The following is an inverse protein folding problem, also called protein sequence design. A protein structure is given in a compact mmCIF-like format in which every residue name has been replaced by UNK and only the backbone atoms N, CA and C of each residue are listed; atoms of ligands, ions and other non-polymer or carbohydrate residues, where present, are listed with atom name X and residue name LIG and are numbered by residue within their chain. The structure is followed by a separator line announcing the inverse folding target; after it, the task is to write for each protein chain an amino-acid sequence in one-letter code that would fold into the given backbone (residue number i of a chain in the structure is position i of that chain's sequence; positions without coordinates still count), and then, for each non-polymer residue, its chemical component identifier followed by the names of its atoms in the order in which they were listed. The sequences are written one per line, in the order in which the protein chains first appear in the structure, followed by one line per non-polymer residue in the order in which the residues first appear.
data_IF_639941785342
#
_entry.id   IF_639941785342
#
_cell.length_a   1.000
_cell.length_b   1.000
_cell.length_c   1.000
_cell.angle_alpha   90.00
_cell.angle_beta   90.00
_cell.angle_gamma   90.00
#
_symmetry.space_group_name_H-M   'P 1'
#
loop_
_entity.id
_entity.type
_entity.pdbx_description
1 polymer ?
#
# COMPACT_ATOMS: atom_id res chain seq x y z
N UNK A 1 27.72 -4.01 -48.67
CA UNK A 1 27.70 -4.15 -47.63
C UNK A 1 26.76 -4.02 -46.87
N UNK A 2 26.75 -5.17 -46.16
CA UNK A 2 25.40 -5.76 -45.16
C UNK A 2 25.62 -5.09 -43.99
N UNK A 3 24.85 -4.66 -43.55
CA UNK A 3 24.69 -3.89 -42.10
C UNK A 3 24.08 -4.73 -41.25
N UNK A 4 25.09 -5.40 -40.10
CA UNK A 4 24.62 -6.41 -39.52
C UNK A 4 23.75 -5.51 -37.88
N UNK A 5 22.54 -5.95 -37.73
CA UNK A 5 21.27 -5.56 -36.59
C UNK A 5 21.79 -6.12 -35.50
N UNK A 6 22.50 -5.65 -34.03
CA UNK A 6 23.17 -6.21 -33.23
C UNK A 6 21.51 -6.92 -32.24
N UNK A 7 21.81 -8.33 -32.31
CA UNK A 7 20.58 -8.95 -31.04
C UNK A 7 21.25 -8.63 -29.89
N UNK A 8 19.68 -7.73 -29.38
CA UNK A 8 19.55 -7.49 -28.03
C UNK A 8 18.93 -9.10 -27.39
N UNK A 9 20.07 -9.18 -26.43
CA UNK A 9 19.69 -10.50 -25.57
C UNK A 9 19.03 -10.07 -24.41
N UNK A 10 17.23 -10.65 -24.45
CA UNK A 10 16.59 -10.32 -23.20
C UNK A 10 17.26 -10.89 -22.40
N UNK A 11 17.65 -10.67 -21.26
CA UNK A 11 18.19 -11.10 -19.66
C UNK A 11 16.92 -11.69 -19.39
N UNK A 12 16.36 -12.95 -19.05
CA UNK A 12 15.21 -13.40 -18.36
C UNK A 12 15.73 -12.92 -16.95
N UNK A 13 14.53 -12.95 -16.45
CA UNK A 13 14.98 -12.67 -14.56
C UNK A 13 15.66 -14.11 -14.09
N UNK A 14 16.49 -14.39 -13.35
CA UNK A 14 16.71 -15.30 -12.72
C UNK A 14 16.17 -15.78 -12.37
N UNK A 15 15.06 -16.98 -12.27
CA UNK A 15 14.30 -18.06 -11.40
C UNK A 15 14.84 -18.51 -10.31
N UNK A 16 15.12 -17.96 -8.95
CA UNK A 16 15.59 -18.48 -8.05
C UNK A 16 15.08 -19.68 -7.81
N UNK A 17 15.22 -20.94 -7.87
CA UNK A 17 15.30 -22.37 -7.50
C UNK A 17 14.43 -22.47 -6.48
N UNK A 18 13.80 -22.08 -5.79
CA UNK A 18 12.82 -22.52 -4.64
C UNK A 18 12.35 -24.16 -4.57
N UNK A 19 12.97 -24.70 -4.04
CA UNK A 19 12.63 -25.95 -3.51
C UNK A 19 10.89 -26.12 -3.30
N UNK A 20 10.44 -26.66 -4.89
CA UNK A 20 8.66 -27.25 -4.21
C UNK A 20 8.74 -27.58 -3.16
N UNK A 21 7.74 -26.81 -2.20
CA UNK A 21 7.40 -27.28 -0.74
C UNK A 21 6.93 -28.41 -0.85
N UNK A 22 6.55 -29.55 -0.06
CA UNK A 22 5.84 -30.66 -0.26
C UNK A 22 4.57 -30.57 0.56
N UNK A 23 3.60 -31.75 0.38
CA UNK A 23 2.09 -30.99 0.90
C UNK A 23 2.65 -31.57 2.46
N UNK A 24 3.69 -32.69 2.87
CA UNK A 24 3.85 -32.82 4.04
C UNK A 24 4.69 -31.26 4.78
N UNK A 25 5.93 -30.89 3.83
CA UNK A 25 5.99 -29.71 4.45
C UNK A 25 5.21 -28.27 4.74
N UNK A 26 4.10 -28.48 3.93
CA UNK A 26 3.00 -27.50 4.49
C UNK A 26 2.09 -28.02 5.83
N UNK A 27 1.76 -29.05 6.19
CA UNK A 27 1.12 -29.84 6.65
C UNK A 27 1.85 -29.41 8.35
N UNK A 28 3.17 -29.44 7.96
CA UNK A 28 4.58 -29.64 9.14
C UNK A 28 4.08 -28.06 10.09
N UNK A 29 4.45 -27.06 8.64
CA UNK A 29 4.72 -25.86 9.14
C UNK A 29 3.07 -25.36 9.51
N UNK A 30 2.19 -25.72 9.19
CA UNK A 30 0.78 -24.98 9.73
C UNK A 30 0.92 -26.12 11.03
N UNK A 31 0.88 -26.91 11.13
CA UNK A 31 0.55 -27.87 12.65
C UNK A 31 1.24 -27.68 14.07
N UNK A 32 1.63 -26.18 14.29
CA UNK A 32 2.04 -25.71 15.40
C UNK A 32 1.05 -24.44 15.77
N UNK A 33 1.05 -23.92 17.02
CA UNK A 33 0.20 -23.19 16.96
C UNK A 33 0.69 -21.79 16.85
N UNK A 34 1.98 -21.45 17.64
CA UNK A 34 2.73 -20.10 17.34
C UNK A 34 2.57 -19.74 15.85
N UNK A 35 2.80 -20.99 14.88
CA UNK A 35 2.98 -20.62 13.23
C UNK A 35 1.24 -20.36 13.16
N UNK A 36 0.31 -20.97 13.03
CA UNK A 36 -0.73 -20.67 13.26
C UNK A 36 -1.46 -18.98 13.69
N UNK A 37 -0.88 -18.64 14.61
CA UNK A 37 -0.74 -17.02 15.32
C UNK A 37 -0.10 -16.15 14.58
N UNK A 38 1.31 -16.34 14.27
CA UNK A 38 1.99 -15.60 13.29
C UNK A 38 1.14 -15.67 11.77
N UNK A 39 0.88 -16.85 11.48
CA UNK A 39 0.17 -16.58 10.06
C UNK A 39 -1.73 -15.80 10.54
N UNK A 40 -2.12 -15.78 11.84
CA UNK A 40 -3.53 -14.72 11.65
C UNK A 40 -2.72 -13.49 11.64
N UNK A 41 -1.93 -12.77 12.15
CA UNK A 41 -1.15 -11.67 12.28
C UNK A 41 -0.81 -10.91 11.20
N UNK A 42 -0.31 -11.99 10.79
CA UNK A 42 0.08 -11.33 9.00
C UNK A 42 -0.56 -11.47 8.02
N UNK A 43 -2.01 -11.54 8.17
CA UNK A 43 -2.95 -11.86 6.62
C UNK A 43 -3.89 -10.68 6.42
N UNK A 44 -3.35 -9.69 7.10
CA UNK A 44 -4.18 -8.29 6.68
C UNK A 44 -2.76 -7.38 6.49
N UNK A 45 -1.58 -7.27 7.06
CA UNK A 45 -0.73 -6.52 7.30
C UNK A 45 0.48 -6.88 7.15
N UNK A 46 1.83 -6.68 7.32
CA UNK A 46 3.18 -6.80 7.22
C UNK A 46 3.53 -6.34 8.56
N UNK A 47 4.33 -7.41 9.03
CA UNK A 47 4.67 -6.65 10.46
C UNK A 47 6.51 -7.30 10.70
N UNK A 48 7.38 -6.62 11.14
CA UNK A 48 8.49 -6.58 11.57
C UNK A 48 8.52 -7.77 12.55
N UNK A 49 10.27 -8.43 12.32
CA UNK A 49 10.45 -9.57 13.65
C UNK A 49 9.88 -8.90 14.74
N UNK A 50 10.70 -7.85 15.17
CA UNK A 50 10.74 -7.13 16.46
C UNK A 50 8.82 -6.82 17.19
N UNK A 51 8.54 -6.53 15.90
CA UNK A 51 6.65 -6.19 16.18
C UNK A 51 6.05 -7.89 16.32
N UNK A 52 6.56 -8.23 15.59
CA UNK A 52 5.78 -10.04 15.79
C UNK A 52 6.16 -10.29 17.43
N UNK A 53 7.29 -10.60 17.57
CA UNK A 53 8.26 -10.83 18.75
C UNK A 53 7.44 -10.26 20.08
N UNK A 54 7.03 -8.79 20.25
CA UNK A 54 6.27 -8.14 20.96
C UNK A 54 4.81 -8.67 20.86
N UNK A 55 4.08 -8.58 19.94
CA UNK A 55 2.88 -8.98 20.00
C UNK A 55 2.46 -10.37 20.51
N UNK A 56 3.63 -11.73 20.27
CA UNK A 56 3.54 -12.45 20.75
C UNK A 56 4.24 -13.25 21.64
N UNK A 57 4.50 -12.04 22.21
CA UNK A 57 4.82 -12.30 23.99
C UNK A 57 6.22 -13.33 23.63
N UNK A 58 7.25 -13.70 22.15
CA UNK A 58 8.48 -14.60 22.62
C UNK A 58 9.63 -13.84 22.09
N UNK A 59 10.54 -14.56 22.51
CA UNK A 59 12.03 -13.95 22.03
C UNK A 59 12.43 -13.88 20.32
N UNK A 60 13.09 -12.76 19.86
CA UNK A 60 13.17 -12.53 18.36
C UNK A 60 14.17 -13.68 18.27
N UNK A 61 14.53 -15.01 18.59
CA UNK A 61 15.51 -15.79 18.44
C UNK A 61 14.86 -17.41 18.33
N UNK A 62 13.70 -17.14 18.85
CA UNK A 62 12.76 -18.51 18.88
C UNK A 62 11.52 -18.08 18.23
N UNK A 63 11.13 -17.09 17.78
CA UNK A 63 10.69 -16.56 16.83
C UNK A 63 10.79 -16.13 14.97
N UNK A 64 12.31 -16.49 14.62
CA UNK A 64 13.28 -16.66 14.01
C UNK A 64 13.14 -17.90 13.17
N UNK A 65 13.01 -19.51 14.06
CA UNK A 65 12.88 -20.65 13.83
C UNK A 65 11.70 -20.94 12.54
N UNK A 66 10.75 -19.81 13.83
CA UNK A 66 9.27 -20.45 12.94
C UNK A 66 8.52 -19.89 11.59
N UNK A 67 9.66 -18.33 11.85
CA UNK A 67 9.25 -17.57 10.39
C UNK A 67 10.33 -18.37 9.27
N UNK A 68 11.31 -18.79 9.61
CA UNK A 68 12.39 -19.75 8.41
C UNK A 68 11.51 -20.83 8.04
N UNK A 69 10.24 -21.47 8.74
CA UNK A 69 9.78 -22.71 8.28
C UNK A 69 8.94 -22.18 7.65
N UNK A 70 8.11 -21.41 7.94
CA UNK A 70 7.11 -20.75 7.47
C UNK A 70 7.07 -20.20 5.87
N UNK A 71 8.28 -19.59 5.66
CA UNK A 71 9.07 -18.76 4.78
C UNK A 71 9.45 -20.20 3.66
N UNK A 72 10.15 -21.08 4.47
CA UNK A 72 10.69 -22.43 3.49
C UNK A 72 9.74 -23.48 2.83
N UNK A 73 8.15 -23.11 3.66
CA UNK A 73 6.86 -24.13 3.53
C UNK A 73 6.48 -23.19 2.01
N UNK A 74 6.38 -21.95 1.94
CA UNK A 74 6.35 -20.96 0.71
C UNK A 74 4.49 -20.04 1.46
N UNK A 75 4.63 -20.15 2.85
CA UNK A 75 3.09 -19.77 3.53
C UNK A 75 3.04 -18.25 3.81
N UNK A 76 4.81 -18.25 3.61
CA UNK A 76 5.32 -16.24 4.08
C UNK A 76 5.83 -15.80 3.17
N UNK A 77 5.92 -14.75 2.80
CA UNK A 77 6.72 -13.99 2.13
C UNK A 77 7.55 -13.03 3.27
N UNK A 78 8.56 -12.03 2.91
CA UNK A 78 9.56 -11.37 3.71
C UNK A 78 9.98 -10.14 2.63
N UNK A 79 10.01 -9.04 3.34
CA UNK A 79 10.74 -8.01 2.84
C UNK A 79 11.30 -7.27 3.58
N UNK A 80 13.00 -6.40 2.52
CA UNK A 80 13.31 -6.07 3.77
C UNK A 80 13.02 -4.61 3.12
N UNK A 81 12.93 -3.71 4.50
CA UNK A 81 12.85 -2.10 4.09
C UNK A 81 13.83 -1.53 5.00
N UNK A 82 14.88 -0.93 4.41
CA UNK A 82 15.97 -0.80 4.85
C UNK A 82 16.79 -1.80 5.88
N UNK A 83 16.70 -1.55 6.65
CA UNK A 83 17.82 -2.55 7.96
C UNK A 83 16.42 -3.62 8.53
N UNK A 84 15.07 -3.27 8.72
CA UNK A 84 14.48 -4.44 9.07
C UNK A 84 13.80 -5.24 8.11
N UNK A 85 13.52 -6.57 8.63
CA UNK A 85 12.69 -7.56 7.69
C UNK A 85 11.55 -7.27 8.20
N UNK A 86 10.06 -7.36 7.10
CA UNK A 86 8.94 -7.61 6.93
C UNK A 86 8.55 -8.85 6.67
N UNK A 87 7.41 -9.05 7.27
CA UNK A 87 6.89 -10.60 7.51
C UNK A 87 5.09 -10.65 6.98
N UNK A 88 4.66 -10.97 5.96
CA UNK A 88 3.34 -11.30 5.73
C UNK A 88 2.96 -12.45 4.93
N UNK A 89 2.06 -13.11 4.92
CA UNK A 89 1.48 -14.39 4.17
C UNK A 89 1.81 -14.57 2.55
N UNK A 90 2.03 -15.38 1.92
CA UNK A 90 2.44 -15.59 0.75
C UNK A 90 0.94 -15.13 -0.02
N UNK A 91 0.76 -14.38 -1.28
CA UNK A 91 -0.28 -13.83 -1.55
C UNK A 91 -0.72 -15.39 -2.48
N UNK A 92 0.13 -15.96 -3.38
CA UNK A 92 -0.29 -17.16 -3.93
C UNK A 92 0.35 -18.86 -3.49
N UNK A 93 0.25 -19.71 -3.70
CA UNK A 93 0.86 -21.04 -3.31
C UNK A 93 1.15 -21.42 -5.12
N UNK A 94 2.79 -21.66 -4.90
CA UNK A 94 2.66 -22.28 -6.30
C UNK A 94 2.15 -23.20 -6.56
N UNK A 95 1.99 -24.48 -5.88
CA UNK A 95 2.38 -25.69 -6.14
C UNK A 95 0.55 -26.26 -5.29
N UNK A 96 0.21 -25.64 -4.58
CA UNK A 96 -1.03 -26.19 -3.76
C UNK A 96 -1.81 -25.06 -3.13
N UNK A 97 -2.71 -23.99 -4.50
CA UNK A 97 -3.21 -22.90 -4.14
C UNK A 97 -4.04 -23.04 -3.11
N UNK A 98 -5.32 -24.08 -3.57
CA UNK A 98 -6.56 -24.32 -2.95
C UNK A 98 -6.06 -25.04 -1.46
N UNK A 99 -5.25 -25.52 -1.28
CA UNK A 99 -4.99 -26.24 -0.36
C UNK A 99 -4.65 -24.97 1.05
N UNK A 100 -3.92 -23.67 0.47
CA UNK A 100 -2.99 -23.08 1.22
C UNK A 100 -4.38 -21.53 1.29
N UNK A 101 -4.80 -21.79 0.38
CA UNK A 101 -5.97 -20.94 0.92
C UNK A 101 -7.24 -21.01 1.77
N UNK A 102 -7.62 -22.74 2.11
CA UNK A 102 -8.39 -23.35 2.66
C UNK A 102 -7.71 -23.15 4.30
N UNK A 103 -6.22 -23.56 4.34
CA UNK A 103 -5.66 -23.61 5.87
C UNK A 103 -6.17 -21.89 5.87
N UNK A 104 -5.52 -20.70 5.58
CA UNK A 104 -5.35 -19.02 5.58
C UNK A 104 -6.94 -18.76 6.42
N UNK A 105 -8.44 -19.44 5.06
CA UNK A 105 -9.31 -19.35 5.58
C UNK A 105 -9.62 -19.69 7.23
N UNK A 106 -9.55 -21.35 7.63
CA UNK A 106 -9.56 -21.88 8.41
C UNK A 106 -8.82 -20.84 9.63
N UNK A 107 -7.72 -20.53 9.54
CA UNK A 107 -7.11 -19.99 10.73
C UNK A 107 -7.47 -18.14 10.86
N UNK A 108 -7.91 -17.54 10.08
CA UNK A 108 -8.62 -16.12 9.86
C UNK A 108 -9.93 -16.55 10.66
N UNK A 109 -10.57 -17.50 10.75
CA UNK A 109 -11.92 -17.86 11.69
C UNK A 109 -11.13 -17.90 13.40
N UNK A 110 -10.13 -17.75 13.46
CA UNK A 110 -9.88 -18.40 15.24
C UNK A 110 -9.62 -16.79 15.79
N UNK A 111 -10.21 -16.83 16.81
CA UNK A 111 -9.65 -15.44 17.98
C UNK A 111 -8.52 -14.96 18.03
N UNK A 112 -8.44 -13.54 17.81
CA UNK A 112 -7.73 -12.78 18.43
C UNK A 112 -7.46 -12.49 19.04
N UNK A 113 -6.33 -12.83 20.69
CA UNK A 113 -6.64 -12.40 21.71
C UNK A 113 -6.85 -10.60 22.01
N UNK A 114 -7.71 -10.10 22.77
CA UNK A 114 -7.47 -8.77 23.04
C UNK A 114 -6.15 -7.76 23.28
N UNK A 115 -5.15 -8.59 24.29
CA UNK A 115 -3.79 -8.05 24.38
C UNK A 115 -2.72 -8.04 23.01
N UNK A 116 -3.09 -8.65 22.22
CA UNK A 116 -2.99 -8.76 20.74
C UNK A 116 -3.04 -7.70 19.77
N UNK A 117 -4.49 -7.46 20.14
CA UNK A 117 -5.23 -6.15 19.50
C UNK A 117 -4.52 -5.19 19.96
N UNK A 118 -4.31 -5.14 20.89
CA UNK A 118 -3.86 -3.84 22.01
C UNK A 118 -2.23 -3.29 21.23
N UNK A 119 -1.62 -4.27 21.49
CA UNK A 119 -0.63 -4.47 20.85
C UNK A 119 0.10 -3.87 19.19
N UNK A 120 -1.04 -4.28 18.69
CA UNK A 120 -1.33 -4.09 17.31
C UNK A 120 -1.71 -2.65 17.03
N UNK A 121 -2.43 -2.22 17.94
CA UNK A 121 -3.04 -0.37 17.79
C UNK A 121 -1.64 0.51 17.86
N UNK A 122 -1.45 -0.16 19.23
CA UNK A 122 -0.15 0.57 19.83
C UNK A 122 1.16 0.55 18.62
N UNK A 123 1.44 -0.64 18.01
CA UNK A 123 2.41 -0.38 16.71
C UNK A 123 2.14 0.75 15.68
N UNK A 124 0.32 0.38 15.38
CA UNK A 124 0.12 1.36 14.55
C UNK A 124 0.08 3.23 14.67
N UNK A 125 -0.02 3.08 16.22
CA UNK A 125 0.38 4.76 16.92
C UNK A 125 1.39 4.75 16.84
N UNK A 126 2.57 3.74 17.12
CA UNK A 126 3.98 4.45 16.51
C UNK A 126 4.29 4.69 15.43
N UNK A 127 3.89 3.91 14.37
CA UNK A 127 4.67 4.26 13.06
C UNK A 127 3.95 5.27 12.25
N UNK A 128 2.46 6.02 12.75
CA UNK A 128 2.04 6.75 12.59
C UNK A 128 2.38 8.10 13.04
N UNK A 129 2.86 8.19 14.10
CA UNK A 129 3.25 9.53 15.06
C UNK A 129 5.01 9.64 14.48
N UNK A 130 5.62 8.47 14.03
CA UNK A 130 6.89 8.72 13.57
C UNK A 130 6.28 9.24 11.91
N UNK A 131 5.41 8.83 11.29
CA UNK A 131 5.37 9.69 10.15
C UNK A 131 4.75 10.66 10.11
N UNK A 132 4.28 11.22 10.85
CA UNK A 132 3.92 12.84 10.99
C UNK A 132 4.69 13.66 11.64
N UNK A 133 5.73 12.83 12.92
CA UNK A 133 7.37 13.75 12.82
C UNK A 133 8.13 13.99 11.82
N UNK A 134 8.07 12.87 10.97
CA UNK A 134 8.76 13.15 10.08
C UNK A 134 8.42 14.44 8.68
N UNK A 135 7.32 14.63 8.93
CA UNK A 135 6.75 15.22 7.81
C UNK A 135 6.35 16.83 7.85
N UNK A 136 6.42 16.95 9.90
CA UNK A 136 6.24 17.78 10.47
C UNK A 136 7.95 18.64 10.30
N UNK A 137 8.44 17.84 10.51
CA UNK A 137 9.96 18.18 10.16
C UNK A 137 10.55 18.69 8.85
N UNK A 138 10.11 18.44 8.07
CA UNK A 138 10.75 18.13 6.46
C UNK A 138 9.83 18.64 5.46
N UNK A 139 8.63 19.10 5.74
CA UNK A 139 7.80 19.89 4.90
C UNK A 139 8.22 20.60 3.95
N UNK A 140 9.43 21.99 4.24
CA UNK A 140 9.68 22.89 3.50
C UNK A 140 10.81 21.90 2.30
N UNK A 141 11.42 20.87 2.91
CA UNK A 141 12.39 19.81 1.63
C UNK A 141 11.48 19.10 1.24
N UNK A 142 10.48 18.58 1.20
CA UNK A 142 10.26 17.41 0.75
C UNK A 142 9.19 17.37 -0.76
N UNK A 143 8.91 18.65 -0.82
CA UNK A 143 8.57 19.34 -2.71
C UNK A 143 10.04 19.07 -3.76
N UNK A 144 10.79 19.37 -3.30
CA UNK A 144 11.90 19.07 -4.50
C UNK A 144 12.20 17.90 -4.49
N UNK A 145 12.63 16.97 -3.29
CA UNK A 145 12.63 15.74 -3.30
C UNK A 145 11.85 14.89 -3.61
N UNK A 146 10.64 15.12 -3.41
CA UNK A 146 9.39 14.04 -4.49
C UNK A 146 9.81 14.27 -6.04
N UNK A 147 10.23 15.69 -6.71
CA UNK A 147 9.87 15.89 -7.89
C UNK A 147 11.03 15.05 -8.78
N UNK A 148 12.80 14.34 -7.57
CA UNK A 148 13.80 13.52 -7.80
C UNK A 148 12.52 12.44 -8.02
N UNK A 149 11.57 11.44 -7.57
CA UNK A 149 11.13 10.54 -7.69
C UNK A 149 9.96 10.61 -9.08
N UNK A 150 9.30 11.64 -8.61
CA UNK A 150 8.14 11.65 -10.04
C UNK A 150 7.90 13.29 -10.58
N UNK A 151 7.38 13.48 -11.48
CA UNK A 151 6.73 15.21 -11.61
C UNK A 151 5.47 14.47 -11.56
N UNK A 152 4.62 15.40 -10.72
CA UNK A 152 3.05 15.43 -10.15
C UNK A 152 2.88 15.24 -12.22
N UNK A 153 2.49 16.20 -12.58
CA UNK A 153 1.76 16.60 -13.67
C UNK A 153 1.63 15.18 -14.93
N UNK A 154 2.66 14.34 -14.53
CA UNK A 154 2.71 13.19 -15.57
C UNK A 154 1.68 12.18 -14.77
N UNK A 155 1.59 11.78 -13.39
CA UNK A 155 0.80 11.03 -12.76
C UNK A 155 -0.50 11.23 -12.88
N UNK A 156 -0.91 12.65 -12.90
CA UNK A 156 -2.14 13.22 -12.58
C UNK A 156 -2.81 13.45 -14.06
N UNK A 157 -2.24 13.62 -14.73
CA UNK A 157 -2.58 13.00 -16.28
C UNK A 157 -3.09 12.06 -16.56
N UNK A 158 -2.03 10.96 -16.17
CA UNK A 158 -2.87 9.38 -16.40
C UNK A 158 -3.86 9.14 -15.24
N UNK A 159 -3.81 9.58 -14.25
CA UNK A 159 -4.85 10.11 -13.24
C UNK A 159 -6.17 10.53 -13.84
N UNK A 160 -6.27 11.22 -14.39
CA UNK A 160 -7.54 11.85 -15.03
C UNK A 160 -8.26 11.02 -15.83
N UNK A 161 -7.18 9.96 -16.89
CA UNK A 161 -7.77 8.85 -17.57
C UNK A 161 -8.08 8.02 -17.29
N UNK A 162 -7.90 7.42 -16.52
CA UNK A 162 -8.38 6.39 -15.62
C UNK A 162 -9.69 6.47 -14.65
N UNK A 163 -9.74 8.33 -14.65
CA UNK A 163 -11.17 8.83 -14.21
C UNK A 163 -11.89 8.59 -14.93
N UNK A 164 -11.59 9.01 -16.35
CA UNK A 164 -12.60 9.26 -17.87
C UNK A 164 -13.40 7.83 -17.97
N UNK A 165 -13.03 6.92 -17.95
CA UNK A 165 -12.86 5.23 -17.91
C UNK A 165 -14.13 4.88 -16.80
N UNK A 166 -13.80 5.27 -15.57
CA UNK A 166 -14.82 5.31 -14.15
C UNK A 166 -16.25 5.66 -14.71
N UNK A 167 -17.21 5.13 -14.32
CA UNK A 167 -18.71 5.11 -14.12
C UNK A 167 -19.33 5.30 -13.15
N UNK A 168 -18.48 6.35 -11.94
CA UNK A 168 -18.82 6.83 -10.57
C UNK A 168 -19.44 8.26 -11.34
N UNK A 169 -20.71 8.44 -10.03
CA UNK A 169 -20.97 9.86 -10.23
C UNK A 169 -19.98 11.05 -9.74
N UNK A 170 -20.79 12.10 -10.02
CA UNK A 170 -19.72 13.14 -10.30
C UNK A 170 -19.82 14.44 -8.98
N UNK A 171 -20.39 13.95 -7.91
CA UNK A 171 -21.06 15.17 -7.02
C UNK A 171 -19.35 15.29 -6.22
N UNK A 172 -18.66 14.40 -5.74
CA UNK A 172 -18.14 14.24 -4.25
C UNK A 172 -17.00 13.75 -4.37
N UNK A 173 -15.79 14.04 -4.66
CA UNK A 173 -14.59 13.59 -4.64
C UNK A 173 -13.62 13.92 -2.91
N UNK A 174 -12.48 12.72 -3.11
CA UNK A 174 -11.92 12.86 -1.63
C UNK A 174 -10.44 12.47 -1.79
N UNK A 175 -9.27 13.63 -2.13
CA UNK A 175 -8.57 13.57 -2.01
C UNK A 175 -7.58 13.34 -0.58
N UNK A 176 -6.56 12.32 -0.54
CA UNK A 176 -6.23 12.27 0.70
C UNK A 176 -4.18 12.01 0.57
N UNK A 177 -3.69 12.56 1.19
CA UNK A 177 -2.42 13.64 1.15
C UNK A 177 -2.73 14.34 0.03
N UNK A 178 -2.86 15.60 -0.14
CA UNK A 178 -2.65 16.40 -1.41
C UNK A 178 -1.95 16.85 -2.16
N UNK A 179 -0.72 17.01 -1.19
CA UNK A 179 0.25 16.97 -1.57
C UNK A 179 0.45 18.96 -1.92
N UNK A 180 0.73 19.41 -3.39
CA UNK A 180 0.55 20.60 -3.26
C UNK A 180 -0.80 20.66 -4.30
N UNK A 181 -1.56 19.69 -4.51
CA UNK A 181 -3.34 20.39 -5.09
C UNK A 181 -3.40 20.33 -6.54
N UNK A 182 -2.58 19.31 -7.06
CA UNK A 182 -2.30 19.23 -8.95
C UNK A 182 -3.29 18.53 -8.79
N UNK A 183 -3.66 17.08 -8.09
CA UNK A 183 -4.80 15.89 -8.41
C UNK A 183 -6.20 16.61 -7.62
N UNK A 184 -6.11 17.49 -6.59
CA UNK A 184 -7.46 18.44 -6.17
C UNK A 184 -7.77 19.35 -7.40
N UNK A 185 -7.16 20.29 -7.91
CA UNK A 185 -7.51 20.87 -9.30
C UNK A 185 -7.47 19.86 -10.34
N UNK A 186 -7.46 18.79 -10.63
CA UNK A 186 -7.73 17.76 -11.43
C UNK A 186 -9.37 17.56 -11.28
N UNK A 187 -9.36 16.79 -10.19
CA UNK A 187 -10.97 16.32 -9.72
C UNK A 187 -11.88 17.72 -9.41
N UNK A 188 -11.27 19.13 -9.36
CA UNK A 188 -12.26 19.83 -9.06
C UNK A 188 -12.96 20.59 -10.49
N UNK A 189 -12.70 19.87 -11.56
CA UNK A 189 -12.57 20.16 -13.24
C UNK A 189 -13.64 19.01 -13.81
N UNK A 190 -14.16 18.38 -12.37
CA UNK A 190 -15.17 17.30 -12.68
C UNK A 190 -16.27 16.76 -11.80
N UNK A 191 -16.14 17.09 -10.61
CA UNK A 191 -16.79 17.19 -8.94
C UNK A 191 -17.30 18.23 -8.45
N UNK A 192 -18.57 17.78 -7.88
CA UNK A 192 -19.01 19.57 -7.60
C UNK A 192 -18.40 20.02 -6.49
N UNK A 193 -18.14 19.46 -5.28
CA UNK A 193 -17.03 19.41 -4.34
C UNK A 193 -15.63 18.36 -3.81
N UNK A 194 -15.04 19.14 -3.84
CA UNK A 194 -13.50 18.07 -3.24
C UNK A 194 -13.29 18.16 -2.01
N UNK A 195 -12.87 17.37 -1.73
CA UNK A 195 -12.48 17.70 -0.08
C UNK A 195 -10.97 16.76 -0.25
N UNK A 196 -9.79 18.05 0.16
CA UNK A 196 -8.36 17.13 0.26
C UNK A 196 -8.36 17.23 1.74
N UNK A 197 -7.85 15.80 2.35
CA UNK A 197 -7.42 15.80 3.74
C UNK A 197 -5.81 15.38 3.64
N UNK A 198 -5.31 15.89 5.04
CA UNK A 198 -4.19 15.24 5.29
C UNK A 198 -3.68 15.09 6.81
N UNK A 199 -2.93 14.40 7.62
CA UNK A 199 -3.02 14.39 9.03
C UNK A 199 -1.64 15.13 9.38
N UNK A 200 -0.99 15.85 8.19
CA UNK A 200 -0.09 17.04 8.90
C UNK A 200 -0.73 18.46 8.16
N UNK A 201 -0.98 19.55 9.43
CA UNK A 201 -1.44 20.58 8.77
C UNK A 201 0.09 21.68 8.03
N UNK A 202 0.89 21.12 8.08
CA UNK A 202 2.07 21.93 7.01
C UNK A 202 1.80 21.22 5.83
N UNK A 203 1.07 20.26 5.37
CA UNK A 203 1.17 19.62 4.04
C UNK A 203 -0.22 20.33 3.27
N UNK A 204 -1.23 20.44 4.15
CA UNK A 204 -2.58 20.97 4.02
C UNK A 204 -2.08 23.00 3.60
N UNK A 205 -1.30 23.66 4.39
CA UNK A 205 -1.33 24.99 4.01
C UNK A 205 -0.19 25.26 2.47
N UNK A 206 0.42 23.83 2.35
CA UNK A 206 1.33 24.14 1.32
C UNK A 206 0.22 23.73 -0.06
N UNK A 207 -0.91 23.20 -0.01
CA UNK A 207 -1.92 22.25 -0.54
C UNK A 207 -2.79 23.86 -1.37
N UNK A 208 -2.54 24.70 -0.04
CA UNK A 208 -3.71 25.92 0.18
C UNK A 208 -2.86 27.56 -0.78
N UNK A 209 -1.95 27.03 -0.84
CA UNK A 209 -0.63 28.20 -1.39
C UNK A 209 -1.24 27.59 -2.88
N UNK A 210 -0.86 26.53 -3.23
CA UNK A 210 -1.21 26.65 -4.94
C UNK A 210 -1.99 26.09 -4.93
N UNK A 211 -3.26 26.11 -4.26
CA UNK A 211 -5.38 26.13 -4.83
C UNK A 211 -5.75 27.78 -4.95
N UNK A 212 -5.30 28.62 -6.11
CA UNK A 212 -6.16 29.67 -5.87
C UNK A 212 -7.37 30.25 -5.57
N UNK A 213 -7.45 29.62 -4.51
CA UNK A 213 -9.22 29.98 -3.72
C UNK A 213 -10.33 29.16 -5.07
N UNK A 214 -10.23 28.38 -5.22
CA UNK A 214 -11.50 27.60 -5.91
C UNK A 214 -12.37 27.16 -4.76
N UNK A 215 -13.58 27.57 -4.71
CA UNK A 215 -14.71 27.20 -3.56
C UNK A 215 -15.34 25.89 -3.56
N UNK A 216 -14.80 25.09 -4.84
CA UNK A 216 -15.30 23.68 -5.15
C UNK A 216 -14.61 22.92 -3.56
N UNK A 217 -13.47 23.50 -3.47
CA UNK A 217 -12.34 22.76 -2.99
C UNK A 217 -12.02 23.22 -1.59
N UNK A 218 -12.41 21.86 -0.57
CA UNK A 218 -12.22 22.17 0.93
C UNK A 218 -11.67 20.75 1.93
N UNK A 219 -10.03 22.10 2.36
CA UNK A 219 -8.62 21.19 3.11
C UNK A 219 -9.14 21.01 4.66
N UNK A 220 -9.04 19.91 4.92
CA UNK A 220 -9.42 19.34 6.52
C UNK A 220 -8.77 18.76 7.21
N UNK A 221 -7.90 19.26 8.05
CA UNK A 221 -6.67 18.34 9.13
C UNK A 221 -7.70 16.89 9.49
N UNK A 222 -7.32 16.01 9.05
CA UNK A 222 -7.70 14.76 9.31
C UNK A 222 -7.72 13.63 8.73
N UNK A 223 -6.88 12.21 10.00
CA UNK A 223 -5.98 11.47 9.29
C UNK A 223 -7.58 10.25 8.73
N UNK A 224 -6.77 9.76 7.70
CA UNK A 224 -8.22 9.05 6.74
C UNK A 224 -8.74 7.63 7.40
N UNK A 225 -7.79 7.53 8.45
CA UNK A 225 -8.24 6.33 8.95
C UNK A 225 -9.54 6.86 10.02
N UNK A 226 -9.64 8.30 10.49
CA UNK A 226 -10.52 8.51 11.42
C UNK A 226 -11.64 8.92 10.69
N UNK A 227 -12.18 8.84 9.16
CA UNK A 227 -12.86 9.27 8.71
C UNK A 227 -14.19 8.34 8.77
N UNK A 228 -15.33 8.96 9.25
CA UNK A 228 -16.96 7.89 9.67
C UNK A 228 -17.10 7.03 8.10
N UNK A 229 -17.42 5.68 8.79
CA UNK A 229 -17.78 4.69 7.53
C UNK A 229 -18.94 5.43 7.19
N UNK A 230 -18.93 6.42 6.27
CA UNK A 230 -20.38 6.93 5.26
C UNK A 230 -19.99 6.66 4.26
N UNK A 231 -20.75 6.37 3.53
CA UNK A 231 -21.28 6.15 1.75
C UNK A 231 -21.04 7.76 1.22
N UNK A 232 -20.17 8.41 1.64
CA UNK A 232 -20.23 10.08 1.06
C UNK A 232 -19.82 10.04 -0.30
N UNK A 233 -18.83 10.05 -0.64
CA UNK A 233 -18.20 9.84 -2.27
C UNK A 233 -18.15 9.18 -3.25
N UNK A 234 -17.63 10.11 -4.29
CA UNK A 234 -18.02 9.15 -5.39
C UNK A 234 -16.97 8.97 -6.04
N UNK A 235 -15.91 9.38 -5.77
CA UNK A 235 -14.42 9.06 -5.88
C UNK A 235 -13.81 9.37 -4.52
N UNK A 236 -12.56 8.65 -4.72
CA UNK A 236 -11.54 8.68 -3.70
C UNK A 236 -10.33 8.33 -4.41
N UNK A 237 -8.97 9.48 -4.37
CA UNK A 237 -8.06 9.37 -4.75
C UNK A 237 -6.88 9.56 -3.98
N UNK A 238 -5.53 8.85 -4.13
CA UNK A 238 -4.61 8.68 -3.18
C UNK A 238 -3.28 8.54 -4.37
N UNK A 239 -2.56 10.12 -4.45
CA UNK A 239 -1.34 9.83 -5.23
C UNK A 239 -0.08 10.02 -3.96
N UNK A 240 0.88 9.10 -4.08
CA UNK A 240 2.14 8.73 -3.76
C UNK A 240 1.62 9.07 -2.09
N UNK A 241 0.91 8.20 -1.96
CA UNK A 241 0.36 8.31 0.21
C UNK A 241 0.56 6.37 0.51
N UNK A 242 0.24 5.82 -0.38
CA UNK A 242 -0.13 4.59 -0.26
C UNK A 242 1.32 4.03 0.91
N UNK A 243 2.58 4.41 0.25
CA UNK A 243 3.77 3.56 0.41
C UNK A 243 3.95 4.45 1.62
N UNK A 244 3.78 5.02 2.25
CA UNK A 244 3.58 5.93 4.01
C UNK A 244 2.92 5.50 5.04
N UNK A 245 1.54 4.57 4.37
CA UNK A 245 0.47 4.07 5.31
C UNK A 245 1.11 2.42 5.94
N UNK A 246 1.01 2.80 7.06
CA UNK A 246 1.27 1.56 8.22
C UNK A 246 0.68 0.29 7.21
N UNK A 247 -0.64 0.34 7.15
CA UNK A 247 -1.26 -0.64 6.06
C UNK A 247 -2.30 -0.37 5.30
N UNK A 248 -1.68 -0.88 4.31
CA UNK A 248 -1.93 -0.90 2.61
C UNK A 248 -3.69 -1.59 2.89
N UNK A 249 -3.89 -2.72 3.35
CA UNK A 249 -5.31 -3.02 3.47
C UNK A 249 -6.18 -2.25 4.43
N UNK A 250 -5.80 -1.79 5.54
CA UNK A 250 -6.71 -1.05 5.89
C UNK A 250 -7.10 0.38 5.88
N UNK A 251 -6.62 1.14 4.93
CA UNK A 251 -6.32 1.84 3.82
C UNK A 251 -7.26 1.41 2.69
N UNK A 252 -7.46 0.04 2.13
CA UNK A 252 -8.28 -0.20 1.29
C UNK A 252 -9.40 -0.38 1.42
N UNK A 253 -9.86 -0.64 2.90
CA UNK A 253 -11.26 -1.08 3.35
C UNK A 253 -11.88 0.20 3.81
N UNK A 254 -11.03 1.37 4.71
CA UNK A 254 -11.30 2.27 4.96
C UNK A 254 -11.78 3.23 3.43
N UNK A 255 -11.35 3.24 2.23
CA UNK A 255 -11.89 3.99 0.98
C UNK A 255 -13.20 3.13 0.70
N UNK A 256 -13.28 1.98 0.91
CA UNK A 256 -14.47 1.30 0.42
C UNK A 256 -15.52 1.63 1.47
N UNK A 257 -15.20 1.97 2.47
CA UNK A 257 -16.33 2.26 3.64
C UNK A 257 -16.76 4.19 3.93
N UNK A 258 -16.24 4.60 2.81
CA UNK A 258 -16.37 6.24 2.74
C UNK A 258 -16.87 6.19 1.03
N UNK A 259 -16.46 5.04 0.38
CA UNK A 259 -17.14 5.54 -1.34
C UNK A 259 -18.50 4.94 -1.19
N UNK A 260 -19.56 5.70 -2.02
CA UNK A 260 -20.79 5.08 -2.53
C UNK A 260 -20.59 4.21 -3.65
N UNK A 261 -21.51 2.86 -3.28
CA UNK A 261 -21.89 2.14 -4.32
C UNK A 261 -21.93 2.91 -6.10
N UNK A 262 -20.83 2.46 -6.73
CA UNK A 262 -20.77 2.40 -7.48
C UNK A 262 -19.63 3.27 -8.26
N UNK A 263 -18.59 4.05 -6.60
CA UNK A 263 -17.85 5.03 -6.67
C UNK A 263 -16.45 3.93 -6.91
N UNK A 264 -15.03 5.24 -6.90
CA UNK A 264 -13.88 4.44 -7.56
C UNK A 264 -12.94 4.90 -6.73
N UNK A 265 -12.19 4.33 -6.65
CA UNK A 265 -10.65 4.62 -5.82
C UNK A 265 -9.75 4.17 -6.33
N UNK A 266 -8.92 6.01 -6.95
CA UNK A 266 -7.24 5.70 -7.77
C UNK A 266 -6.34 5.49 -6.95
N UNK A 267 -5.57 4.81 -7.29
CA UNK A 267 -4.03 4.40 -6.48
C UNK A 267 -3.45 5.26 -7.36
N UNK A 268 -2.83 5.78 -7.49
CA UNK A 268 -1.18 6.40 -7.77
C UNK A 268 -0.35 6.16 -6.69
N UNK A 269 0.85 4.83 -7.31
CA UNK A 269 1.73 4.61 -6.21
C UNK A 269 3.00 4.29 -7.05
N UNK A 270 4.35 4.25 -5.77
CA UNK A 270 5.58 3.40 -6.51
C UNK A 270 5.57 2.00 -6.91
N UNK A 271 5.70 1.55 -8.17
CA UNK A 271 6.14 -0.04 -7.95
C UNK A 271 7.40 0.08 -7.28
N UNK A 272 7.71 -1.35 -6.83
CA UNK A 272 8.61 -1.94 -5.95
C UNK A 272 10.07 -1.70 -6.89
N UNK A 273 10.45 -1.25 -5.95
CA UNK A 273 12.24 -0.45 -6.05
C UNK A 273 13.25 -0.95 -4.93
N UNK A 274 14.61 -0.21 -4.90
CA UNK A 274 15.64 -0.92 -4.28
C UNK A 274 16.51 0.02 -3.95
N UNK A 275 15.72 1.33 -3.92
CA UNK A 275 16.53 3.17 -3.54
C UNK A 275 16.47 3.17 -2.36
N UNK A 276 17.27 2.55 -1.06
CA UNK A 276 16.76 2.96 -0.29
C UNK A 276 16.73 4.10 0.65
N UNK A 277 17.45 5.28 -0.41
CA UNK A 277 17.83 6.72 -0.33
C UNK A 277 16.27 7.69 0.23
N UNK A 278 15.29 7.17 -0.02
CA UNK A 278 14.04 7.50 -0.14
C UNK A 278 13.19 7.82 1.33
N UNK A 279 13.55 6.35 2.16
CA UNK A 279 13.31 6.59 3.55
C UNK A 279 13.74 7.56 4.13
N UNK A 280 14.91 7.79 3.79
CA UNK A 280 15.15 9.03 4.46
C UNK A 280 15.00 10.36 4.36
N UNK A 281 14.92 10.34 2.68
CA UNK A 281 14.65 11.57 2.20
C UNK A 281 13.01 12.12 2.28
N UNK A 282 12.13 10.99 1.84
CA UNK A 282 10.81 11.11 1.06
C UNK A 282 9.89 10.55 2.63
N UNK A 283 10.89 9.82 3.69
CA UNK A 283 10.01 9.41 4.90
C UNK A 283 9.18 8.09 3.93
N UNK A 284 9.41 7.72 3.29
CA UNK A 284 8.68 6.44 2.84
C UNK A 284 8.67 4.97 3.48
N UNK A 285 7.95 5.08 3.80
CA UNK A 285 7.93 3.43 4.82
C UNK A 285 7.62 2.35 3.88
N UNK A 286 7.37 2.13 3.33
CA UNK A 286 7.51 0.65 1.93
C UNK A 286 8.40 1.43 0.59
N UNK A 287 9.34 0.62 0.08
CA UNK A 287 9.75 0.66 -1.27
C UNK A 287 9.34 0.59 -2.31
N UNK A 288 8.58 1.11 -2.55
CA UNK A 288 7.00 0.81 -3.35
C UNK A 288 6.10 -0.45 -3.32
N UNK A 289 5.54 -0.89 -3.99
CA UNK A 289 4.84 -2.20 -3.95
C UNK A 289 4.56 -2.88 -5.31
N UNK A 290 4.54 -4.20 -5.12
CA UNK A 290 4.25 -5.26 -6.29
C UNK A 290 2.57 -5.08 -6.77
N UNK A 291 2.67 -5.00 -8.20
CA UNK A 291 1.14 -4.82 -8.56
C UNK A 291 0.25 -5.92 -8.05
N UNK A 292 0.79 -7.02 -7.85
CA UNK A 292 -0.02 -8.25 -7.39
C UNK A 292 -0.47 -7.75 -6.21
N UNK A 293 0.36 -7.23 -5.33
CA UNK A 293 0.20 -7.16 -3.76
C UNK A 293 -1.15 -5.63 -3.33
N UNK A 294 -1.37 -4.65 -4.47
CA UNK A 294 -2.21 -3.48 -4.64
C UNK A 294 -3.12 -4.27 -5.13
N UNK A 295 -3.10 -5.39 -6.07
CA UNK A 295 -4.14 -5.89 -6.44
C UNK A 295 -4.86 -6.41 -5.61
N UNK A 296 -4.48 -7.50 -4.74
CA UNK A 296 -4.54 -8.40 -3.36
C UNK A 296 -5.57 -7.86 -2.62
N UNK A 297 -5.03 -6.57 -2.35
CA UNK A 297 -5.62 -5.67 -0.95
C UNK A 297 -7.16 -4.86 -1.25
N UNK A 298 -7.18 -4.62 -2.99
CA UNK A 298 -8.46 -4.32 -3.86
C UNK A 298 -9.07 -4.90 -3.62
N UNK A 299 -8.96 -6.32 -3.70
CA UNK A 299 -10.02 -7.53 -4.00
C UNK A 299 -10.41 -7.71 -2.28
N UNK A 300 -9.18 -7.93 -1.25
CA UNK A 300 -9.59 -8.21 0.02
C UNK A 300 -10.18 -7.25 0.62
N UNK A 301 -10.31 -5.97 0.12
CA UNK A 301 -11.62 -4.92 0.53
C UNK A 301 -12.38 -4.95 -0.25
N UNK A 302 -13.18 -5.95 -1.12
CA UNK A 302 -14.43 -5.92 -1.75
C UNK A 302 -14.22 -5.16 -3.27
N UNK A 303 -13.09 -4.51 -3.93
CA UNK A 303 -13.15 -3.64 -5.26
C UNK A 303 -13.61 -4.82 -6.37
N UNK A 304 -13.58 -4.20 -7.28
CA UNK A 304 -13.59 -5.12 -8.31
C UNK A 304 -12.43 -5.18 -9.28
N UNK A 305 -11.87 -5.61 -9.90
CA UNK A 305 -10.46 -5.97 -10.88
C UNK A 305 -10.13 -4.27 -10.69
N UNK A 306 -9.24 -3.74 -11.42
CA UNK A 306 -8.66 -2.38 -11.74
C UNK A 306 -8.33 -2.06 -12.94
N UNK A 307 -9.11 -1.17 -13.77
CA UNK A 307 -8.00 -0.55 -14.45
C UNK A 307 -6.55 -0.36 -14.23
N UNK A 308 -5.81 -0.69 -15.00
CA UNK A 308 -4.57 -0.49 -14.38
C UNK A 308 -3.20 -0.06 -15.56
N UNK A 309 -2.86 1.13 -15.42
CA UNK A 309 -1.39 1.55 -15.97
C UNK A 309 -0.03 2.13 -15.23
N UNK A 310 0.63 1.53 -16.10
CA UNK A 310 2.05 1.72 -15.55
C UNK A 310 3.14 3.36 -16.38
N UNK A 311 3.66 3.86 -15.50
CA UNK A 311 4.98 4.60 -16.07
C UNK A 311 5.79 4.38 -15.63
N UNK A 312 7.01 4.28 -16.46
CA UNK A 312 8.69 4.19 -16.52
C UNK A 312 8.98 5.52 -16.11
N UNK A 313 9.52 6.01 -15.15
CA UNK A 313 10.59 6.84 -14.66
C UNK A 313 11.76 7.41 -15.66
N UNK A 314 12.27 7.92 -15.96
CA UNK A 314 14.34 7.83 -16.38
C UNK A 314 14.94 7.98 -14.92
N UNK A 315 14.48 7.72 -13.96
CA UNK A 315 15.51 8.16 -12.90
C UNK A 315 15.18 6.39 -12.40
N UNK A 316 15.09 5.25 -12.79
CA UNK A 316 14.89 4.27 -12.37
C UNK A 316 13.42 3.73 -11.51
N UNK A 317 12.64 4.84 -10.93
CA UNK A 317 11.66 4.23 -10.43
C UNK A 317 10.16 4.17 -11.59
N UNK A 318 9.45 3.03 -11.06
CA UNK A 318 7.95 3.36 -11.86
C UNK A 318 6.77 3.46 -11.29
N UNK A 319 5.99 4.00 -11.29
CA UNK A 319 4.53 4.40 -11.03
C UNK A 319 3.45 3.21 -11.59
N UNK A 320 2.46 2.24 -10.76
CA UNK A 320 1.27 2.03 -11.25
C UNK A 320 0.14 3.06 -10.59
N UNK A 321 -0.31 2.73 -11.52
CA UNK A 321 -1.75 3.85 -11.66
C UNK A 321 -2.91 2.77 -11.85
N UNK A 322 -4.25 2.57 -10.67
CA UNK A 322 -4.79 1.52 -10.40
C UNK A 322 -6.64 2.64 -9.99
N UNK A 323 -7.18 2.25 -10.89
CA UNK A 323 -8.94 2.54 -10.81
C UNK A 323 -9.70 1.46 -10.64
N UNK A 324 -9.84 1.12 -9.08
CA UNK A 324 -10.67 0.34 -8.65
C UNK A 324 -12.01 0.41 -8.83
N UNK A 325 -13.26 -0.39 -8.68
CA UNK A 325 -14.59 0.16 -8.67
C UNK A 325 -15.21 -0.39 -7.67
N UNK A 326 -16.30 0.06 -6.88
CA UNK A 326 -17.11 -0.43 -5.83
C UNK A 326 -18.26 -1.13 -6.21
#
# INVERSE_FOLDING_TARGET
MTVATPKTRSREPARSGAKSSTLVDLNRAAGDVLRQNILQLVARESFAVLELARILDVSQSALSHHLKLLLAAGLLARRREGTSLFYRRALRHNSYPQFVEGLYSSIDTLPVPKRQLQLIDEIHAERQQKRQEFFSANAAQLTEQRTLISNPDVYVEAAGELLKQATCGWDRALEIGPGEGQLLTLLAKRFNEVTGIDSAQAMLERAAASLNNQESIHLKLKDFADLPSRRTFDAVAAAMVLHHQASPLSFFQQAQRVLKPGGVLIIVDLCRHDQEWVKKVCGDFWLGFEPDEVMHWGERAGFSPPASQYLTQNNGFQLQLHAFSK
#
